data_IF_797406982723
#
_entry.id   IF_797406982723
#
_cell.length_a   1.000
_cell.length_b   1.000
_cell.length_c   1.000
_cell.angle_alpha   90.00
_cell.angle_beta   90.00
_cell.angle_gamma   90.00
#
_symmetry.space_group_name_H-M   'P 1'
#
loop_
_entity.id
_entity.type
_entity.pdbx_description
1 polymer ?
#
# COMPACT_ATOMS: atom_id res chain seq x y z
N UNK A 1 12.85 -22.09 2.78
CA UNK A 1 12.32 -21.39 1.07
C UNK A 1 13.09 -20.78 1.12
N UNK A 2 14.06 -20.54 -0.05
CA UNK A 2 14.38 -19.25 -0.57
C UNK A 2 13.32 -18.84 -1.38
N UNK A 3 12.55 -17.62 -1.36
CA UNK A 3 11.76 -16.92 -2.28
C UNK A 3 12.43 -15.64 -3.00
N UNK A 4 13.01 -16.11 -3.79
CA UNK A 4 13.78 -15.01 -4.99
C UNK A 4 13.04 -14.46 -5.82
N UNK A 5 11.77 -14.60 -5.40
CA UNK A 5 11.00 -13.36 -6.19
C UNK A 5 10.08 -12.94 -5.24
N UNK A 6 10.25 -11.53 -4.65
CA UNK A 6 8.94 -11.08 -4.26
C UNK A 6 7.41 -11.14 -4.18
N UNK A 7 6.55 -11.97 -3.33
CA UNK A 7 5.16 -12.03 -3.41
C UNK A 7 4.77 -10.15 -3.29
N UNK A 8 3.89 -10.17 -4.67
CA UNK A 8 2.83 -9.11 -5.01
C UNK A 8 1.67 -9.14 -4.17
N UNK A 9 1.50 -8.38 -3.28
CA UNK A 9 0.03 -8.11 -2.17
C UNK A 9 -0.19 -7.06 -2.72
N UNK A 10 -1.43 -6.99 -2.32
CA UNK A 10 -2.58 -5.55 -2.23
C UNK A 10 -3.52 -5.04 -0.63
N UNK A 11 -3.61 -4.36 -0.47
CA UNK A 11 -4.28 -3.97 1.18
C UNK A 11 -5.41 -3.37 1.16
N UNK A 12 -5.94 -4.28 1.31
CA UNK A 12 -7.81 -3.73 1.51
C UNK A 12 -7.33 -2.48 2.96
N UNK A 13 -7.93 -1.77 2.40
CA UNK A 13 -8.65 -0.72 3.88
C UNK A 13 -7.44 0.78 4.30
N UNK A 14 -6.15 0.38 3.19
CA UNK A 14 -5.15 1.02 3.83
C UNK A 14 -5.52 2.56 4.23
N UNK A 15 -6.24 3.48 4.47
CA UNK A 15 -6.21 4.13 4.76
C UNK A 15 -6.80 4.32 6.28
N UNK A 16 -6.61 3.10 6.72
CA UNK A 16 -6.44 2.45 8.36
C UNK A 16 -5.42 2.86 8.91
N UNK A 17 -5.20 2.72 10.26
CA UNK A 17 -3.92 2.79 11.22
C UNK A 17 -3.26 1.47 10.94
N UNK A 18 -3.94 0.55 10.56
CA UNK A 18 -3.26 -0.83 10.33
C UNK A 18 -2.81 -0.91 8.72
N UNK A 19 -3.48 -0.30 8.13
CA UNK A 19 -2.70 -0.09 6.52
C UNK A 19 -1.78 0.87 6.41
N UNK A 20 -1.81 1.75 6.58
CA UNK A 20 -1.25 3.06 6.74
C UNK A 20 0.80 2.04 7.59
N UNK A 21 0.33 1.48 8.81
CA UNK A 21 1.75 1.34 9.50
C UNK A 21 1.97 -0.25 8.18
N UNK A 22 1.40 -0.85 7.21
CA UNK A 22 1.48 -2.04 6.87
C UNK A 22 2.36 -1.62 5.63
N UNK A 23 1.39 -0.76 4.96
CA UNK A 23 2.45 0.37 4.02
C UNK A 23 3.58 0.37 4.05
N UNK A 24 3.96 1.32 5.21
CA UNK A 24 5.30 1.49 6.29
C UNK A 24 6.10 0.60 6.14
N UNK A 25 5.53 -0.79 7.01
CA UNK A 25 6.73 -1.66 6.67
C UNK A 25 6.95 -2.43 5.59
N UNK A 26 5.79 -2.54 5.03
CA UNK A 26 6.16 -3.46 3.40
C UNK A 26 6.84 -2.77 2.55
N UNK A 27 6.88 -1.17 2.58
CA UNK A 27 7.39 -0.68 0.99
C UNK A 27 9.08 -0.53 0.88
N UNK A 28 9.55 -1.34 1.42
CA UNK A 28 10.81 -1.73 1.77
C UNK A 28 11.67 -3.14 1.95
N UNK A 29 10.07 -3.98 1.90
CA UNK A 29 10.76 -5.02 2.30
C UNK A 29 10.70 -6.06 1.02
N UNK A 30 12.25 -7.04 1.28
CA UNK A 30 12.86 -7.10 0.00
C UNK A 30 12.01 -8.60 -0.38
N UNK A 31 11.12 -8.93 -0.09
CA UNK A 31 10.33 -9.98 -0.29
C UNK A 31 8.91 -9.80 -0.72
N UNK A 32 8.37 -8.47 -0.63
CA UNK A 32 7.04 -7.95 -0.44
C UNK A 32 7.06 -6.94 -2.10
N UNK A 33 6.39 -7.01 -2.79
CA UNK A 33 6.27 -5.80 -3.61
C UNK A 33 4.80 -5.34 -3.28
N UNK A 34 4.17 -4.09 -3.16
CA UNK A 34 2.93 -3.84 -2.98
C UNK A 34 2.69 -3.47 -4.20
N UNK A 35 1.63 -3.96 -4.95
CA UNK A 35 1.22 -3.36 -6.18
C UNK A 35 -0.28 -2.81 -6.12
N UNK A 36 -1.53 -2.66 -4.95
CA UNK A 36 -2.67 -1.88 -4.52
C UNK A 36 -2.40 -2.01 -3.18
N UNK A 37 -3.02 -0.39 -3.00
CA UNK A 37 -3.74 -0.30 -1.55
C UNK A 37 -4.94 0.41 -1.95
N UNK A 38 -6.39 -0.20 -1.46
CA UNK A 38 -7.35 0.33 -1.46
C UNK A 38 -7.99 1.19 -0.43
N UNK A 39 -8.47 2.02 -0.99
CA UNK A 39 -9.46 3.28 -0.07
C UNK A 39 -10.98 3.48 -0.85
N UNK A 40 -12.17 3.38 -0.24
CA UNK A 40 -13.36 3.89 -0.74
C UNK A 40 -13.79 5.75 -1.01
N UNK A 41 -13.04 6.04 0.10
CA UNK A 41 -13.65 7.34 0.76
C UNK A 41 -11.92 8.11 -0.07
N UNK A 42 -11.18 7.45 -0.47
CA UNK A 42 -9.72 8.07 -1.05
C UNK A 42 -9.26 7.93 -2.11
N UNK A 43 -9.97 7.16 -2.72
CA UNK A 43 -9.77 6.88 -4.14
C UNK A 43 -9.10 7.55 -5.22
N UNK A 44 -7.75 7.11 -6.18
CA UNK A 44 -7.12 8.51 -7.10
C UNK A 44 -6.19 9.33 -5.60
N UNK A 45 -6.01 9.22 -4.33
CA UNK A 45 -5.86 10.30 -3.35
C UNK A 45 -4.34 9.74 -3.31
N UNK A 46 -3.16 10.36 -3.68
CA UNK A 46 -2.14 9.87 -2.98
C UNK A 46 -1.93 9.10 -1.57
N UNK A 47 -1.12 8.09 -0.77
CA UNK A 47 -1.17 7.59 -0.16
C UNK A 47 -1.01 8.64 1.23
N UNK A 48 0.09 9.35 0.98
CA UNK A 48 0.61 9.79 2.00
C UNK A 48 -0.32 11.33 2.50
N UNK A 49 -1.55 11.63 1.36
CA UNK A 49 -2.39 12.84 2.11
C UNK A 49 -3.04 12.10 3.24
N UNK A 50 -3.32 10.88 3.28
CA UNK A 50 -3.76 10.16 4.84
C UNK A 50 -3.21 9.69 5.71
N UNK A 51 -1.56 9.27 4.99
CA UNK A 51 -0.40 8.90 6.02
C UNK A 51 0.67 10.05 5.66
N UNK A 52 0.93 10.90 6.56
CA UNK A 52 1.66 11.97 6.35
C UNK A 52 3.02 11.44 6.71
N UNK A 53 3.58 10.40 7.56
CA UNK A 53 4.45 9.56 7.53
C UNK A 53 4.93 8.84 6.34
N UNK A 54 4.42 9.23 5.26
CA UNK A 54 4.97 8.22 4.25
C UNK A 54 5.31 9.34 3.15
N UNK A 55 5.20 10.87 3.35
CA UNK A 55 5.73 11.75 2.51
C UNK A 55 7.35 11.41 2.06
N UNK A 56 7.37 11.36 0.71
CA UNK A 56 8.36 11.25 -0.11
C UNK A 56 8.58 9.92 -0.11
N UNK A 57 8.27 8.87 0.55
CA UNK A 57 8.20 7.39 0.87
C UNK A 57 8.25 6.54 -0.07
N UNK A 58 6.72 6.73 -0.75
CA UNK A 58 6.43 6.45 -1.87
C UNK A 58 5.81 6.97 -2.49
N UNK A 59 4.96 6.11 -3.98
CA UNK A 59 4.30 7.07 -5.25
C UNK A 59 2.80 6.66 -4.94
N UNK A 60 2.50 5.75 -4.14
CA UNK A 60 1.25 4.96 -4.52
C UNK A 60 0.12 5.87 -3.88
N UNK A 61 -0.92 5.37 -4.81
CA UNK A 61 -2.33 5.82 -4.53
C UNK A 61 -3.40 4.85 -4.11
N UNK A 62 -4.41 5.62 -3.52
CA UNK A 62 -5.40 4.69 -3.12
C UNK A 62 -6.45 4.52 -4.75
N UNK A 63 -6.90 3.18 -4.48
CA UNK A 63 -7.64 2.46 -5.62
C UNK A 63 -8.73 2.08 -4.83
N UNK A 64 -9.75 2.01 -5.64
CA UNK A 64 -11.23 1.58 -5.15
C UNK A 64 -10.90 0.09 -4.86
N UNK A 65 -12.04 -0.89 -4.37
CA UNK A 65 -11.85 -2.35 -3.64
C UNK A 65 -12.06 -2.79 -5.20
N UNK A 66 -13.14 -2.53 -5.97
CA UNK A 66 -13.39 -3.29 -6.73
C UNK A 66 -12.22 -3.23 -8.28
N UNK A 67 -11.20 -2.52 -8.13
CA UNK A 67 -10.31 -2.97 -9.09
C UNK A 67 -9.44 -3.92 -8.09
N UNK A 68 -9.41 -4.45 -7.28
CA UNK A 68 -8.37 -5.02 -6.39
C UNK A 68 -7.89 -6.34 -7.94
N UNK A 69 -6.70 -6.41 -7.66
CA UNK A 69 -6.17 -8.15 -8.63
C UNK A 69 -5.32 -8.28 -7.43
#
# INVERSE_FOLDING_TARGET
>A
MSTDHPVTVSIAGGSGYGGGELVRLLRGHPGVRIRQVTSERFAGKRIDTVHPNLRKATTLRFSPIADLE
#
